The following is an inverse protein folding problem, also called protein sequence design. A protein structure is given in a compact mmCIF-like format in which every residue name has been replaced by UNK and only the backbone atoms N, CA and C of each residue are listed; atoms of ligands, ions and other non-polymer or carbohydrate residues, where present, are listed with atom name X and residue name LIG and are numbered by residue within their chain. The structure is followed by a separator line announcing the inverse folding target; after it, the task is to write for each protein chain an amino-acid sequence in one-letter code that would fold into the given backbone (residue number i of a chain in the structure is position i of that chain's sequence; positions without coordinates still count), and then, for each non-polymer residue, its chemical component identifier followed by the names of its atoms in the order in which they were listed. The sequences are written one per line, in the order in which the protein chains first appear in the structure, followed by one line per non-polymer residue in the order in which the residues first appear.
data_IF_689944605305
#
_entry.id   IF_689944605305
#
_cell.length_a   1.000
_cell.length_b   1.000
_cell.length_c   1.000
_cell.angle_alpha   90.00
_cell.angle_beta   90.00
_cell.angle_gamma   90.00
#
_symmetry.space_group_name_H-M   'P 1'
#
loop_
_entity.id
_entity.type
_entity.pdbx_description
1 polymer ?
#
# COMPACT_ATOMS: atom_id res chain seq x y z
N UNK A 1 -36.43 -9.12 0.67
CA UNK A 1 -37.16 -10.08 0.38
C UNK A 1 -38.72 -10.21 -0.04
N UNK A 2 -39.46 -9.03 -0.05
CA UNK A 2 -40.52 -8.39 0.21
C UNK A 2 -40.95 -7.75 -1.55
N UNK A 3 -39.77 -7.05 -2.04
CA UNK A 3 -39.89 -7.06 -3.59
C UNK A 3 -40.10 -8.33 -4.57
N UNK A 4 -39.42 -9.48 -4.45
CA UNK A 4 -40.05 -10.65 -4.95
C UNK A 4 -41.22 -11.91 -4.37
N UNK A 5 -41.96 -11.48 -3.14
CA UNK A 5 -42.97 -11.76 -3.35
C UNK A 5 -44.21 -10.57 -3.79
N UNK A 6 -44.03 -9.28 -3.49
CA UNK A 6 -45.11 -8.26 -3.98
C UNK A 6 -45.05 -8.32 -5.79
N UNK A 7 -43.80 -8.72 -6.38
CA UNK A 7 -43.80 -8.40 -7.64
C UNK A 7 -44.32 -10.24 -8.10
N UNK A 8 -43.94 -10.94 -7.65
CA UNK A 8 -43.66 -12.23 -8.24
C UNK A 8 -43.05 -12.70 -9.31
N UNK A 9 -41.84 -11.73 -9.39
CA UNK A 9 -40.78 -11.95 -10.52
C UNK A 9 -39.43 -13.00 -9.98
N UNK A 10 -38.79 -14.03 -11.04
CA UNK A 10 -37.90 -14.73 -10.94
C UNK A 10 -36.55 -13.83 -10.50
N UNK A 11 -36.32 -13.84 -9.21
CA UNK A 11 -35.38 -12.95 -8.82
C UNK A 11 -34.10 -13.75 -8.35
N UNK A 12 -32.97 -13.56 -8.64
CA UNK A 12 -31.46 -13.99 -7.63
C UNK A 12 -30.76 -12.68 -7.47
N UNK A 13 -30.19 -12.99 -6.37
CA UNK A 13 -29.34 -11.90 -5.54
C UNK A 13 -28.04 -12.50 -4.92
N UNK A 14 -26.31 -12.21 -5.24
CA UNK A 14 -26.03 -12.35 -4.19
C UNK A 14 -24.95 -11.59 -4.35
N UNK A 15 -23.99 -11.15 -3.13
CA UNK A 15 -23.32 -10.47 -2.22
C UNK A 15 -22.86 -11.02 -1.75
N UNK A 16 -21.48 -10.17 -1.69
CA UNK A 16 -20.79 -10.85 -0.35
C UNK A 16 -19.75 -9.40 -0.49
N UNK A 17 -19.44 -9.63 1.08
CA UNK A 17 -18.55 -8.21 2.29
C UNK A 17 -17.26 -8.84 1.55
N UNK A 18 -16.58 -7.34 0.99
CA UNK A 18 -14.93 -7.51 0.61
C UNK A 18 -14.08 -8.10 2.10
N UNK A 19 -14.99 -7.74 3.38
CA UNK A 19 -13.36 -7.60 4.41
C UNK A 19 -14.02 -8.89 5.03
N UNK A 20 -15.28 -10.02 4.69
CA UNK A 20 -15.55 -10.70 5.50
C UNK A 20 -15.00 -11.81 4.91
N UNK A 21 -14.88 -13.04 6.02
CA UNK A 21 -14.00 -14.26 5.99
C UNK A 21 -15.53 -15.51 5.35
N UNK A 22 -16.81 -15.52 5.85
CA UNK A 22 -17.72 -15.87 5.17
C UNK A 22 -17.94 -16.18 3.83
N UNK A 23 -18.91 -16.87 3.22
CA UNK A 23 -18.91 -17.16 1.89
C UNK A 23 -20.31 -16.13 1.30
N UNK A 24 -20.21 -15.79 0.14
CA UNK A 24 -21.23 -14.63 -0.47
C UNK A 24 -22.86 -15.43 0.21
N UNK A 25 -23.30 -14.49 0.63
CA UNK A 25 -25.20 -14.37 0.69
C UNK A 25 -25.86 -14.31 -0.55
N UNK A 26 -26.80 -15.04 -0.48
CA UNK A 26 -28.13 -15.19 -1.63
C UNK A 26 -29.22 -15.11 -1.43
N UNK A 27 -29.70 -14.92 -2.02
CA UNK A 27 -31.59 -14.46 -1.86
C UNK A 27 -31.84 -15.02 -3.24
N UNK A 28 -32.99 -16.40 -3.02
CA UNK A 28 -34.06 -16.38 -4.35
C UNK A 28 -35.47 -16.24 -3.98
N UNK A 29 -35.55 -15.71 -5.21
CA UNK A 29 -37.06 -15.54 -5.16
C UNK A 29 -37.90 -16.59 -4.94
N UNK A 30 -38.96 -16.54 -4.16
CA UNK A 30 -39.65 -18.11 -4.07
C UNK A 30 -40.63 -18.37 -5.30
N UNK A 31 -40.58 -17.69 -6.04
CA UNK A 31 -41.00 -17.97 -7.20
C UNK A 31 -40.40 -18.76 -8.40
N UNK A 32 -38.92 -18.41 -8.06
CA UNK A 32 -37.76 -18.50 -8.60
C UNK A 32 -37.41 -20.33 -7.95
N UNK A 33 -37.62 -20.51 -6.96
CA UNK A 33 -37.76 -21.64 -5.82
C UNK A 33 -38.57 -22.87 -6.34
N UNK A 34 -39.58 -22.52 -6.45
CA UNK A 34 -41.44 -23.24 -6.66
C UNK A 34 -41.03 -23.15 -8.58
N UNK A 35 -40.76 -22.90 -9.45
CA UNK A 35 -40.65 -22.85 -10.97
C UNK A 35 -39.20 -23.88 -11.37
N UNK A 36 -38.70 -23.90 -10.30
CA UNK A 36 -37.62 -24.64 -10.49
C UNK A 36 -36.80 -24.60 -11.90
N UNK A 37 -36.68 -23.75 -12.21
CA UNK A 37 -35.04 -23.27 -13.12
C UNK A 37 -33.84 -24.13 -13.27
N UNK A 38 -33.61 -25.19 -14.11
CA UNK A 38 -32.15 -25.52 -14.21
C UNK A 38 -31.15 -24.93 -13.90
N UNK A 39 -31.39 -23.61 -14.90
CA UNK A 39 -30.50 -22.47 -14.79
C UNK A 39 -29.89 -22.17 -13.20
N UNK A 40 -30.52 -22.44 -12.43
CA UNK A 40 -30.21 -21.79 -10.87
C UNK A 40 -29.16 -22.06 -10.08
N UNK A 41 -28.84 -23.54 -10.53
CA UNK A 41 -27.70 -24.33 -10.17
C UNK A 41 -26.31 -23.65 -10.56
N UNK A 42 -26.63 -23.32 -12.30
CA UNK A 42 -25.76 -22.89 -12.49
C UNK A 42 -25.26 -21.20 -12.37
N UNK A 43 -26.62 -20.31 -12.34
CA UNK A 43 -25.87 -19.37 -12.14
C UNK A 43 -25.65 -18.96 -10.71
N UNK A 44 -25.35 -20.00 -8.80
CA UNK A 44 -25.33 -20.31 -7.97
C UNK A 44 -23.75 -20.63 -7.96
N UNK A 45 -23.49 -21.51 -8.93
CA UNK A 45 -21.95 -22.15 -9.05
C UNK A 45 -21.02 -21.03 -9.61
N UNK A 46 -21.36 -20.19 -10.94
CA UNK A 46 -21.25 -18.76 -11.85
C UNK A 46 -21.25 -17.63 -10.33
N UNK A 47 -21.88 -17.62 -9.91
CA UNK A 47 -21.81 -16.45 -8.67
C UNK A 47 -20.36 -17.18 -7.83
N UNK A 48 -20.38 -18.61 -7.45
CA UNK A 48 -19.61 -18.63 -6.12
C UNK A 48 -17.75 -18.48 -6.69
N UNK A 49 -18.00 -18.98 -8.13
CA UNK A 49 -16.55 -18.70 -8.91
C UNK A 49 -16.81 -17.48 -9.21
N UNK A 50 -16.96 -16.62 -9.45
CA UNK A 50 -17.02 -15.00 -9.62
C UNK A 50 -15.99 -14.47 -8.27
N UNK A 51 -17.00 -14.41 -7.64
CA UNK A 51 -16.56 -14.26 -6.14
C UNK A 51 -15.36 -15.11 -5.01
N UNK A 52 -15.20 -15.97 -5.46
CA UNK A 52 -13.69 -16.65 -5.24
C UNK A 52 -12.60 -15.76 -5.65
N UNK A 53 -12.96 -15.52 -7.14
CA UNK A 53 -11.83 -15.23 -8.15
C UNK A 53 -11.57 -13.72 -7.62
N UNK A 54 -12.19 -12.44 -7.02
CA UNK A 54 -12.51 -11.30 -6.78
C UNK A 54 -11.77 -11.76 -5.45
N UNK A 55 -12.05 -12.54 -4.85
CA UNK A 55 -11.10 -12.69 -2.77
C UNK A 55 -9.80 -12.79 -3.04
N UNK A 56 -9.39 -13.64 -4.28
CA UNK A 56 -8.21 -14.35 -4.37
C UNK A 56 -7.17 -13.28 -5.24
N UNK A 57 -7.95 -12.54 -6.14
CA UNK A 57 -7.44 -11.22 -6.59
C UNK A 57 -7.20 -10.27 -5.33
N UNK A 58 -8.38 -10.51 -4.46
CA UNK A 58 -8.06 -9.18 -3.41
C UNK A 58 -6.76 -9.40 -2.27
N UNK A 59 -6.60 -10.41 -2.06
CA UNK A 59 -5.54 -10.91 -1.19
C UNK A 59 -4.27 -10.79 -2.09
N UNK A 60 -3.83 -10.87 -3.33
CA UNK A 60 -2.93 -10.55 -3.97
C UNK A 60 -2.37 -9.39 -3.94
N UNK A 61 -3.65 -8.56 -4.16
CA UNK A 61 -3.57 -7.43 -4.83
C UNK A 61 -2.44 -6.89 -3.36
N UNK A 62 -3.34 -6.96 -1.83
CA UNK A 62 -3.29 -6.38 -0.57
C UNK A 62 -1.82 -7.29 0.01
N UNK A 63 -1.24 -8.64 -0.36
CA UNK A 63 0.12 -8.72 -0.77
C UNK A 63 0.98 -8.40 -1.03
N UNK A 64 0.86 -7.69 -2.33
CA UNK A 64 2.21 -7.06 -3.21
C UNK A 64 2.20 -5.58 -2.79
N UNK A 65 0.97 -5.23 -2.13
CA UNK A 65 0.85 -4.03 -1.94
C UNK A 65 1.96 -3.87 -0.59
N UNK A 66 1.56 -4.66 0.39
CA UNK A 66 2.48 -4.56 1.32
C UNK A 66 3.65 -5.27 1.70
N UNK A 67 3.79 -5.85 0.23
CA UNK A 67 5.41 -6.47 -0.26
C UNK A 67 6.70 -5.31 -0.52
N UNK A 68 5.62 -4.24 -1.45
CA UNK A 68 5.88 -2.66 -1.80
C UNK A 68 6.48 -2.09 -0.95
N UNK A 69 5.29 -1.71 0.16
CA UNK A 69 5.57 -0.97 1.20
C UNK A 69 6.74 -1.28 2.20
N UNK A 70 7.17 -2.49 2.32
CA UNK A 70 8.22 -3.21 3.29
C UNK A 70 9.12 -2.75 2.85
N UNK A 71 9.50 -2.69 0.99
CA UNK A 71 10.78 -2.34 0.36
C UNK A 71 10.82 -1.15 0.33
N UNK A 72 9.57 -0.22 -0.02
CA UNK A 72 9.99 1.66 0.38
C UNK A 72 10.13 2.02 2.11
N UNK A 73 9.59 1.36 2.90
CA UNK A 73 10.28 1.33 3.86
C UNK A 73 12.02 0.76 4.50
N UNK A 74 12.85 -0.06 3.97
CA UNK A 74 13.31 -0.70 3.96
C UNK A 74 14.66 0.49 3.53
N UNK A 75 14.49 1.34 1.83
CA UNK A 75 15.04 2.02 1.12
C UNK A 75 15.08 3.88 2.24
N UNK A 76 13.84 4.03 2.51
CA UNK A 76 13.71 5.12 2.99
C UNK A 76 14.58 5.21 4.59
N UNK A 77 14.36 4.04 5.48
CA UNK A 77 15.59 3.93 5.92
C UNK A 77 16.96 4.11 6.47
N UNK A 78 17.59 3.46 4.74
CA UNK A 78 18.21 3.31 4.43
C UNK A 78 19.11 4.98 4.11
N UNK A 79 18.11 5.44 2.86
CA UNK A 79 18.16 6.92 2.91
C UNK A 79 18.20 7.58 3.89
N UNK A 80 17.82 7.77 5.32
CA UNK A 80 17.89 8.09 6.28
C UNK A 80 19.50 8.16 7.03
N UNK A 81 19.80 7.00 6.82
CA UNK A 81 21.40 6.53 7.14
C UNK A 81 22.36 6.95 6.31
N UNK A 82 21.98 7.33 5.56
CA UNK A 82 22.74 7.54 4.56
C UNK A 82 23.30 9.05 4.31
N UNK A 83 21.89 9.62 5.14
CA UNK A 83 21.84 11.41 4.73
C UNK A 83 22.44 11.73 6.25
N UNK A 84 22.04 10.95 7.01
CA UNK A 84 22.54 11.31 8.72
C UNK A 84 24.77 11.24 8.72
N UNK A 85 24.84 10.21 8.02
CA UNK A 85 26.52 10.35 7.29
C UNK A 85 26.85 11.15 6.68
N UNK A 86 26.64 11.48 5.75
CA UNK A 86 26.32 12.62 4.83
C UNK A 86 26.44 14.16 5.68
N UNK A 87 26.11 13.78 6.61
CA UNK A 87 25.63 15.40 7.87
C UNK A 87 26.99 15.18 8.83
N UNK A 88 26.83 14.10 9.18
CA UNK A 88 28.32 14.04 9.76
C UNK A 88 29.95 14.69 9.46
N UNK A 89 29.82 13.55 7.88
CA UNK A 89 31.02 14.34 7.06
C UNK A 89 31.16 15.76 6.70
N UNK A 90 30.07 16.21 6.46
CA UNK A 90 29.95 17.95 6.10
C UNK A 90 30.47 18.19 7.38
N UNK A 91 29.76 17.79 8.43
CA UNK A 91 30.27 18.85 9.86
C UNK A 91 31.66 18.73 10.24
N UNK A 92 32.36 17.69 9.76
CA UNK A 92 34.22 17.54 9.67
C UNK A 92 34.65 18.53 9.05
N UNK A 93 34.16 18.42 7.61
CA UNK A 93 34.38 19.26 6.61
C UNK A 93 34.70 20.50 6.95
N UNK A 94 33.27 21.12 7.36
CA UNK A 94 33.33 22.38 7.83
C UNK A 94 34.54 22.50 8.96
N UNK A 95 34.49 22.38 10.05
CA UNK A 95 35.26 22.57 11.05
C UNK A 95 36.87 22.41 10.14
N UNK A 96 37.20 21.41 9.90
CA UNK A 96 38.60 21.63 8.99
C UNK A 96 38.90 22.76 7.91
N UNK A 97 38.12 23.32 7.50
CA UNK A 97 37.31 24.52 6.52
C UNK A 97 38.04 25.60 7.73
N UNK A 98 37.34 25.48 8.42
CA UNK A 98 37.55 26.56 9.81
C UNK A 98 39.06 26.68 10.20
N UNK A 99 39.68 25.71 10.52
CA UNK A 99 40.91 25.94 11.11
C UNK A 99 42.08 25.87 10.15
N UNK A 100 41.77 25.70 8.91
CA UNK A 100 42.74 26.07 7.50
C UNK A 100 42.70 27.46 7.52
N UNK A 101 41.29 28.11 7.63
CA UNK A 101 41.13 29.41 7.37
C UNK A 101 41.79 30.14 8.11
N UNK A 102 41.89 29.97 9.69
CA UNK A 102 42.30 30.51 10.65
C UNK A 102 43.90 30.17 10.83
N UNK A 103 44.20 29.61 9.86
CA UNK A 103 45.66 29.23 9.88
C UNK A 103 45.78 30.08 8.69
N UNK A 104 45.49 30.21 7.67
CA UNK A 104 46.12 30.96 6.58
C UNK A 104 45.75 32.92 7.08
N UNK A 105 44.87 32.93 7.62
CA UNK A 105 44.48 34.35 8.81
C UNK A 105 45.87 35.17 9.79
N UNK A 106 46.30 33.81 10.03
CA UNK A 106 47.41 33.82 11.33
C UNK A 106 49.02 33.79 10.29
N UNK A 107 48.97 33.38 9.52
CA UNK A 107 50.55 33.11 8.64
C UNK A 107 50.28 35.07 7.85
N UNK A 108 49.15 35.04 7.47
CA UNK A 108 49.04 36.52 6.69
C UNK A 108 49.35 37.91 7.71
N UNK A 109 48.99 37.58 8.81
CA UNK A 109 49.48 38.31 9.99
C UNK A 109 51.03 38.50 9.98
N UNK A 110 51.34 37.50 10.15
CA UNK A 110 52.87 37.54 10.59
C UNK A 110 53.39 37.59 9.31
N UNK A 111 53.59 37.70 8.25
CA UNK A 111 54.06 37.90 6.68
C UNK A 111 53.88 39.66 7.36
N UNK A 112 52.44 40.06 7.83
CA UNK A 112 51.99 41.44 7.29
C UNK A 112 53.37 42.30 8.47
N UNK A 113 53.63 41.57 9.02
CA UNK A 113 54.68 42.41 10.36
C UNK A 113 55.99 42.08 10.31
N UNK A 114 55.82 41.51 9.06
CA UNK A 114 57.51 40.91 9.07
C UNK A 114 58.32 42.55 7.80
N UNK A 115 57.20 42.96 7.34
CA UNK A 115 57.35 44.07 6.39
C UNK A 115 57.79 45.42 6.61
N UNK A 116 57.31 45.52 8.17
CA UNK A 116 57.76 47.12 8.69
C UNK A 116 58.86 47.28 9.30
#
# INVERSE_FOLDING_TARGET
ERIGVETGCWLYLAAQHPGVREPFVHFTSPRLINDYLPILDTLHDTAHKMFVSLHSTRRYDAAELAANLKVAQDNEAASKAQNEQLRAERAQLDKELELKNDLIRRLQALHGNAAE
#
